data_IF_279597724291
#
_entry.id   IF_279597724291
#
_cell.length_a   1.000
_cell.length_b   1.000
_cell.length_c   1.000
_cell.angle_alpha   90.00
_cell.angle_beta   90.00
_cell.angle_gamma   90.00
#
_symmetry.space_group_name_H-M   'P 1'
#
loop_
_entity.id
_entity.type
_entity.pdbx_description
1 polymer ?
#
# COMPACT_ATOMS: atom_id res chain seq x y z
N UNK A 1 0.07 23.50 -7.56
CA UNK A 1 0.69 23.84 -6.91
C UNK A 1 1.07 25.33 -6.64
N UNK A 2 0.57 26.08 -5.68
CA UNK A 2 0.58 27.19 -5.94
C UNK A 2 1.78 28.23 -5.48
N UNK A 3 2.69 28.99 -5.92
CA UNK A 3 3.46 29.75 -6.36
C UNK A 3 4.65 30.11 -4.88
N UNK A 4 3.99 28.94 -3.89
CA UNK A 4 4.41 29.84 -1.75
C UNK A 4 5.18 28.64 -1.44
N UNK A 5 5.66 27.46 -2.08
CA UNK A 5 6.84 26.44 -1.60
C UNK A 5 8.25 26.74 -2.07
N UNK A 6 8.74 27.62 -2.18
CA UNK A 6 10.00 28.06 -2.60
C UNK A 6 10.64 28.54 -0.66
N UNK A 7 11.28 27.38 -0.14
CA UNK A 7 11.99 28.14 0.99
C UNK A 7 13.50 28.61 0.72
N UNK A 8 13.07 30.31 1.01
CA UNK A 8 14.65 31.05 0.37
C UNK A 8 15.71 30.25 1.45
N UNK A 9 15.72 29.49 2.32
CA UNK A 9 16.64 29.25 3.43
C UNK A 9 17.08 27.75 2.70
N UNK A 10 16.65 27.44 1.93
CA UNK A 10 17.14 25.74 1.46
C UNK A 10 18.64 25.73 0.30
N UNK A 11 19.13 25.18 0.33
CA UNK A 11 20.58 24.71 -0.39
C UNK A 11 19.65 24.28 -2.11
N UNK A 12 20.47 24.70 -2.80
CA UNK A 12 19.71 24.65 -4.37
C UNK A 12 20.80 23.89 -5.52
N UNK A 13 20.22 23.12 -6.20
CA UNK A 13 21.37 22.90 -7.20
C UNK A 13 20.33 23.21 -8.19
N UNK A 14 21.25 23.55 -9.59
CA UNK A 14 20.25 23.27 -10.77
C UNK A 14 20.91 22.20 -11.79
N UNK A 15 20.06 20.71 -12.24
CA UNK A 15 20.21 20.20 -13.48
C UNK A 15 19.89 20.91 -14.61
N UNK A 16 20.61 21.04 -15.60
CA UNK A 16 20.65 21.58 -16.94
C UNK A 16 21.16 21.01 -18.59
N UNK A 17 20.51 21.13 -19.16
CA UNK A 17 21.41 21.06 -20.50
C UNK A 17 21.13 22.24 -20.88
N UNK A 18 22.34 22.47 -21.93
CA UNK A 18 22.28 23.72 -22.85
C UNK A 18 21.19 23.70 -24.46
N UNK A 19 20.70 24.79 -24.44
CA UNK A 19 20.22 24.34 -25.30
C UNK A 19 20.27 26.21 -26.11
N UNK A 20 19.48 25.93 -27.90
CA UNK A 20 20.12 27.27 -28.91
C UNK A 20 19.28 28.65 -28.38
N UNK A 21 18.86 28.41 -27.13
CA UNK A 21 18.49 29.75 -26.60
C UNK A 21 19.05 29.76 -25.51
N UNK A 22 19.85 29.18 -24.74
CA UNK A 22 20.81 29.78 -23.34
C UNK A 22 22.43 30.64 -24.51
N UNK A 23 22.41 31.18 -23.75
CA UNK A 23 22.00 32.33 -22.01
C UNK A 23 21.49 33.23 -22.47
N UNK A 24 21.07 33.72 -23.70
CA UNK A 24 19.91 35.00 -23.98
C UNK A 24 19.37 34.82 -25.44
N UNK A 25 18.54 34.40 -25.70
CA UNK A 25 17.77 35.13 -27.24
C UNK A 25 16.68 36.40 -27.06
N UNK A 26 17.08 37.04 -28.74
CA UNK A 26 15.89 37.80 -28.20
C UNK A 26 15.82 38.65 -27.47
N UNK A 27 16.81 39.59 -27.20
CA UNK A 27 16.78 40.40 -26.04
C UNK A 27 16.42 40.04 -24.70
N UNK A 28 16.14 38.46 -23.91
CA UNK A 28 15.48 37.94 -22.97
C UNK A 28 16.69 37.19 -22.28
N UNK A 29 16.93 36.58 -21.66
CA UNK A 29 16.82 35.59 -20.41
C UNK A 29 16.61 34.47 -20.68
N UNK A 30 17.75 33.50 -21.45
CA UNK A 30 17.37 31.95 -22.13
C UNK A 30 17.39 31.44 -20.61
N UNK A 31 16.75 29.86 -20.88
CA UNK A 31 16.06 29.76 -19.50
C UNK A 31 16.74 29.33 -18.29
N UNK A 32 18.20 28.87 -18.32
CA UNK A 32 19.46 28.93 -17.69
C UNK A 32 19.78 30.03 -16.86
N UNK A 33 20.04 31.07 -17.53
CA UNK A 33 20.01 32.54 -16.59
C UNK A 33 18.59 32.86 -16.17
N UNK A 34 17.39 33.01 -16.69
CA UNK A 34 16.03 33.06 -15.88
C UNK A 34 16.32 32.03 -14.93
N UNK A 35 16.60 31.05 -14.63
CA UNK A 35 16.31 30.26 -13.43
C UNK A 35 17.22 30.85 -12.36
N UNK A 36 18.86 31.34 -12.89
CA UNK A 36 19.42 31.72 -12.30
C UNK A 36 18.31 32.87 -11.34
N UNK A 37 18.41 33.59 -12.25
CA UNK A 37 18.07 35.01 -11.87
C UNK A 37 17.27 35.22 -10.69
N UNK A 38 16.25 33.96 -10.31
CA UNK A 38 15.20 34.13 -9.53
C UNK A 38 15.62 33.16 -8.69
N UNK A 39 15.98 32.16 -8.96
CA UNK A 39 16.51 30.56 -7.68
C UNK A 39 17.85 30.98 -7.50
N UNK A 40 19.15 31.37 -7.47
CA UNK A 40 20.36 31.16 -7.32
C UNK A 40 20.99 30.23 -6.80
N UNK A 41 20.77 28.96 -7.45
CA UNK A 41 21.04 27.65 -7.16
C UNK A 41 22.74 27.55 -6.81
N UNK A 42 23.37 27.21 -6.00
CA UNK A 42 24.58 26.77 -5.88
C UNK A 42 25.23 26.61 -6.49
N UNK A 43 25.11 25.29 -7.21
CA UNK A 43 25.73 24.63 -8.08
C UNK A 43 25.43 24.57 -9.40
N UNK A 44 25.75 24.29 -10.40
CA UNK A 44 24.85 24.75 -11.82
C UNK A 44 25.65 23.02 -12.55
N UNK A 45 24.88 21.89 -12.74
CA UNK A 45 24.88 20.80 -13.28
C UNK A 45 24.85 21.11 -14.86
N UNK A 46 25.81 21.73 -15.77
CA UNK A 46 25.37 21.93 -17.14
C UNK A 46 25.67 20.41 -18.30
N UNK A 47 24.84 20.08 -18.55
CA UNK A 47 24.88 19.15 -19.54
C UNK A 47 25.25 19.37 -21.03
N UNK A 48 26.05 18.92 -21.54
CA UNK A 48 27.01 19.67 -22.94
C UNK A 48 26.77 18.60 -24.16
N UNK A 49 26.23 19.13 -24.72
CA UNK A 49 26.51 17.41 -26.12
C UNK A 49 27.83 18.49 -26.80
N UNK A 50 28.33 17.46 -27.85
CA UNK A 50 29.69 18.32 -28.61
C UNK A 50 29.77 19.29 -28.81
N UNK A 51 28.34 19.77 -29.73
CA UNK A 51 27.77 20.99 -30.34
C UNK A 51 28.00 22.59 -29.31
N UNK A 52 27.75 21.95 -28.37
CA UNK A 52 27.23 23.14 -27.28
C UNK A 52 28.80 23.01 -26.39
N UNK A 53 29.30 22.37 -26.03
CA UNK A 53 30.87 22.34 -26.03
C UNK A 53 31.86 22.93 -26.57
N UNK A 54 31.87 22.75 -27.59
CA UNK A 54 32.31 24.01 -28.70
C UNK A 54 31.89 25.11 -28.36
N UNK A 55 30.65 25.70 -28.90
CA UNK A 55 30.33 26.63 -28.21
C UNK A 55 30.47 27.67 -27.00
N UNK A 56 30.49 26.39 -25.80
CA UNK A 56 31.24 27.02 -24.47
C UNK A 56 32.88 27.37 -24.49
N UNK A 57 33.37 26.95 -25.27
CA UNK A 57 34.79 26.81 -25.20
C UNK A 57 34.96 28.36 -24.68
N UNK A 58 34.52 29.53 -24.74
CA UNK A 58 34.46 30.82 -23.73
C UNK A 58 33.97 31.10 -22.88
N UNK A 59 33.47 30.10 -22.14
CA UNK A 59 32.37 30.28 -21.08
C UNK A 59 31.15 31.26 -20.81
N UNK A 60 30.57 30.71 -21.96
CA UNK A 60 29.77 31.73 -22.27
C UNK A 60 28.70 31.71 -21.28
N UNK A 61 28.12 30.98 -20.92
CA UNK A 61 27.09 30.79 -19.99
C UNK A 61 27.67 30.90 -18.91
N UNK A 62 28.80 30.54 -17.25
CA UNK A 62 29.64 31.08 -16.63
C UNK A 62 29.29 32.64 -16.44
N UNK A 63 29.67 33.34 -18.06
CA UNK A 63 30.00 34.77 -17.73
C UNK A 63 28.78 35.48 -18.04
N UNK A 64 28.17 34.73 -18.93
CA UNK A 64 26.36 35.79 -19.33
C UNK A 64 25.60 35.76 -17.72
N UNK A 65 25.92 34.90 -17.14
CA UNK A 65 25.24 34.73 -15.55
C UNK A 65 26.31 35.72 -14.77
N UNK A 66 27.57 35.63 -14.34
CA UNK A 66 27.80 36.86 -13.63
C UNK A 66 28.15 38.35 -14.14
N UNK A 67 27.99 38.38 -15.51
CA UNK A 67 27.77 39.49 -16.40
C UNK A 67 26.75 40.45 -15.80
N UNK A 68 25.41 39.35 -15.78
CA UNK A 68 23.65 39.69 -15.92
C UNK A 68 23.44 40.00 -14.53
N UNK A 69 24.21 38.76 -13.62
CA UNK A 69 23.77 38.54 -11.73
C UNK A 69 24.70 39.40 -10.96
N UNK A 70 24.44 40.40 -10.07
CA UNK A 70 25.53 41.27 -9.57
C UNK A 70 25.48 40.00 -8.21
N UNK A 71 26.48 40.08 -7.58
CA UNK A 71 26.43 39.27 -5.97
C UNK A 71 25.84 37.85 -6.20
N UNK A 72 26.04 37.26 -7.37
CA UNK A 72 25.88 35.85 -7.43
C UNK A 72 26.55 34.88 -8.41
N UNK A 73 27.49 34.04 -8.13
CA UNK A 73 28.82 33.25 -8.66
C UNK A 73 28.31 31.89 -7.99
N UNK A 74 27.88 31.13 -8.46
CA UNK A 74 27.38 29.89 -8.75
C UNK A 74 28.81 28.74 -9.08
N UNK A 75 29.49 27.39 -8.62
CA UNK A 75 29.56 26.36 -9.06
C UNK A 75 29.34 26.01 -10.12
N UNK A 76 29.97 26.08 -11.21
CA UNK A 76 30.06 25.07 -12.48
C UNK A 76 30.46 23.99 -12.31
N UNK A 77 29.49 23.00 -12.95
CA UNK A 77 29.87 21.31 -13.07
C UNK A 77 29.73 21.56 -14.43
N UNK A 78 30.40 20.68 -15.10
CA UNK A 78 30.82 20.62 -16.74
C UNK A 78 30.26 19.43 -16.90
N UNK A 79 28.96 18.50 -17.48
CA UNK A 79 29.10 17.28 -18.11
C UNK A 79 29.21 17.28 -19.52
N UNK A 80 30.32 17.01 -19.77
CA UNK A 80 30.12 16.88 -21.40
C UNK A 80 30.13 15.41 -21.19
N UNK A 81 29.14 15.21 -22.78
CA UNK A 81 28.37 14.34 -23.20
C UNK A 81 29.51 13.41 -24.09
N UNK A 82 30.06 13.94 -24.46
CA UNK A 82 30.80 13.63 -26.05
C UNK A 82 29.50 12.99 -26.99
N UNK A 83 28.77 13.64 -27.18
CA UNK A 83 27.68 13.18 -27.61
C UNK A 83 27.14 14.13 -28.92
N UNK A 84 27.71 13.35 -30.28
CA UNK A 84 27.19 14.51 -31.71
C UNK A 84 25.93 14.13 -32.05
N UNK A 85 25.37 13.01 -32.10
CA UNK A 85 23.94 13.14 -32.66
C UNK A 85 23.06 12.96 -31.18
N UNK A 86 22.37 14.48 -31.00
CA UNK A 86 21.72 14.10 -30.07
C UNK A 86 20.09 14.53 -30.30
N UNK A 87 20.04 13.52 -31.46
CA UNK A 87 18.59 13.31 -31.91
C UNK A 87 17.95 11.68 -31.59
N UNK A 88 19.22 11.01 -31.32
CA UNK A 88 18.95 9.33 -30.26
C UNK A 88 18.24 9.91 -29.10
N UNK A 89 17.27 8.91 -28.34
CA UNK A 89 16.78 8.79 -27.53
C UNK A 89 17.53 8.78 -26.24
N UNK A 90 18.09 7.24 -26.22
CA UNK A 90 18.48 6.22 -25.39
C UNK A 90 19.96 6.69 -24.47
N UNK A 91 20.82 7.56 -25.46
CA UNK A 91 22.15 7.99 -25.36
C UNK A 91 22.05 8.65 -23.91
N UNK A 92 21.47 9.67 -23.44
CA UNK A 92 21.27 10.43 -22.92
C UNK A 92 21.22 9.79 -21.46
N UNK A 93 20.54 8.39 -21.26
CA UNK A 93 19.72 7.80 -20.10
C UNK A 93 20.83 7.35 -19.05
N UNK A 94 22.12 7.04 -19.08
CA UNK A 94 22.90 6.79 -18.32
C UNK A 94 24.02 7.99 -17.72
N UNK A 95 23.91 9.26 -18.47
CA UNK A 95 24.72 10.18 -18.81
C UNK A 95 23.73 10.91 -17.21
N UNK A 96 22.39 10.65 -17.42
CA UNK A 96 21.21 11.75 -16.83
C UNK A 96 21.38 10.94 -15.20
N UNK A 97 21.61 9.83 -15.53
CA UNK A 97 21.51 8.70 -14.06
C UNK A 97 22.64 8.88 -13.47
N UNK A 98 24.25 8.90 -14.18
CA UNK A 98 25.43 9.26 -13.12
C UNK A 98 25.35 10.95 -12.55
N UNK A 99 24.73 11.74 -13.42
CA UNK A 99 24.76 13.28 -12.88
C UNK A 99 23.50 13.15 -11.44
N UNK A 100 22.31 12.88 -11.78
CA UNK A 100 22.01 12.46 -10.43
C UNK A 100 22.38 11.68 -9.30
N UNK A 101 22.68 10.47 -9.76
CA UNK A 101 23.66 9.51 -8.49
C UNK A 101 24.00 10.56 -8.39
N UNK A 102 25.33 11.63 -8.66
CA UNK A 102 26.51 12.21 -8.08
C UNK A 102 25.72 13.36 -7.15
N UNK A 103 24.53 13.96 -7.84
CA UNK A 103 23.97 14.93 -7.23
C UNK A 103 23.32 14.68 -5.57
N UNK A 104 22.98 13.19 -5.42
CA UNK A 104 22.45 12.55 -4.52
C UNK A 104 23.22 12.66 -3.18
N UNK A 105 24.60 12.09 -3.83
CA UNK A 105 26.35 12.29 -3.04
C UNK A 105 26.28 13.72 -2.35
N UNK A 106 26.33 14.02 -3.17
CA UNK A 106 27.10 15.94 -2.82
C UNK A 106 26.14 16.19 -2.31
N UNK A 107 24.54 16.38 -2.46
CA UNK A 107 23.64 17.16 -2.10
C UNK A 107 22.63 16.34 -1.63
N UNK A 108 22.64 15.97 -0.40
CA UNK A 108 21.42 14.87 -0.54
C UNK A 108 20.14 15.20 0.07
N UNK A 109 20.18 16.54 0.60
CA UNK A 109 18.96 17.30 1.27
C UNK A 109 18.25 18.79 0.24
N UNK A 110 19.08 19.11 -0.53
CA UNK A 110 19.33 19.75 -1.44
C UNK A 110 17.78 19.57 -2.35
N UNK A 111 17.25 21.09 -2.76
CA UNK A 111 16.26 21.20 -4.01
C UNK A 111 17.22 21.08 -5.36
N UNK A 112 16.73 19.95 -5.84
CA UNK A 112 17.38 20.11 -7.55
C UNK A 112 16.27 20.54 -8.69
N UNK A 113 16.30 21.70 -8.87
CA UNK A 113 15.99 22.78 -9.74
C UNK A 113 16.30 21.46 -11.44
N UNK A 114 15.39 21.15 -11.80
CA UNK A 114 15.71 20.56 -13.23
C UNK A 114 15.14 21.02 -14.45
N UNK A 115 15.94 21.84 -14.95
CA UNK A 115 15.37 22.73 -16.65
C UNK A 115 14.55 21.59 -17.39
N UNK A 116 13.63 21.72 -17.23
CA UNK A 116 13.02 20.81 -18.59
C UNK A 116 12.74 21.79 -19.91
N UNK A 117 13.38 22.64 -20.18
CA UNK A 117 13.15 23.78 -21.13
C UNK A 117 14.40 23.35 -22.32
N UNK A 118 15.59 23.52 -21.44
CA UNK A 118 16.72 24.04 -22.38
C UNK A 118 17.22 22.16 -23.11
N UNK A 119 17.31 22.00 -23.96
CA UNK A 119 18.21 20.97 -24.71
C UNK A 119 16.98 20.53 -25.69
N UNK A 120 17.22 19.34 -26.61
CA UNK A 120 16.24 19.04 -27.21
C UNK A 120 15.29 18.09 -26.75
N UNK A 121 14.30 17.96 -27.52
CA UNK A 121 12.86 17.18 -26.82
C UNK A 121 13.03 16.20 -26.50
N UNK A 122 14.02 15.22 -27.10
CA UNK A 122 14.56 13.85 -26.65
C UNK A 122 15.67 14.00 -25.47
N UNK A 123 16.55 14.83 -25.05
CA UNK A 123 16.56 15.53 -23.55
C UNK A 123 15.97 15.24 -22.48
N UNK A 124 15.42 15.98 -22.77
CA UNK A 124 13.98 16.66 -21.91
C UNK A 124 13.10 15.76 -21.25
N UNK A 125 12.84 15.13 -22.73
CA UNK A 125 11.80 13.88 -22.26
C UNK A 125 12.85 12.62 -21.66
N UNK A 126 14.05 12.27 -21.54
CA UNK A 126 15.03 11.25 -20.71
C UNK A 126 14.65 12.11 -19.42
N UNK A 127 15.18 13.80 -18.72
CA UNK A 127 15.12 13.62 -17.77
C UNK A 127 13.48 13.81 -17.01
N UNK A 128 12.66 14.33 -17.68
CA UNK A 128 10.87 13.60 -17.54
C UNK A 128 10.70 12.50 -17.12
N UNK A 129 11.39 11.68 -17.69
CA UNK A 129 10.70 9.98 -17.76
C UNK A 129 12.21 9.68 -16.12
N UNK A 130 13.10 10.20 -16.01
CA UNK A 130 13.50 10.02 -14.42
C UNK A 130 13.22 10.63 -13.24
N UNK A 131 12.77 12.57 -13.98
CA UNK A 131 12.25 12.80 -13.16
C UNK A 131 10.14 12.16 -12.71
N UNK A 132 9.79 11.38 -13.24
CA UNK A 132 8.64 10.62 -12.76
C UNK A 132 8.87 9.51 -11.86
N UNK A 133 9.92 8.85 -12.45
CA UNK A 133 10.41 7.51 -11.84
C UNK A 133 11.27 8.11 -10.47
N UNK A 134 11.86 8.63 -10.46
CA UNK A 134 12.90 9.16 -9.14
C UNK A 134 12.23 8.92 -7.80
N UNK A 135 12.84 7.89 -7.35
CA UNK A 135 12.25 8.36 -5.28
C UNK A 135 13.63 8.57 -4.48
N UNK A 136 13.26 9.18 -3.45
CA UNK A 136 14.82 9.71 -2.66
C UNK A 136 15.66 11.09 -3.17
N UNK A 137 15.11 11.78 -3.86
CA UNK A 137 15.43 12.88 -4.15
C UNK A 137 14.48 13.77 -4.37
N UNK A 138 14.92 15.45 -4.01
CA UNK A 138 13.59 16.14 -3.77
C UNK A 138 14.24 16.78 -5.07
N UNK A 139 13.16 16.83 -6.21
CA UNK A 139 13.12 16.84 -7.86
C UNK A 139 11.98 18.14 -7.88
N UNK A 140 12.39 19.21 -7.96
CA UNK A 140 11.29 20.18 -9.11
C UNK A 140 11.47 20.71 -10.43
N UNK A 141 10.87 20.37 -10.79
CA UNK A 141 10.77 20.32 -12.49
C UNK A 141 10.66 21.96 -12.54
N UNK A 142 11.40 22.60 -13.57
CA UNK A 142 11.48 24.83 -13.90
C UNK A 142 11.27 24.47 -15.49
N UNK A 143 9.90 25.26 -16.09
CA UNK A 143 10.05 25.52 -17.05
C UNK A 143 9.91 26.90 -17.58
N UNK A 144 10.45 27.35 -18.46
CA UNK A 144 10.34 28.56 -18.55
C UNK A 144 9.95 29.12 -19.65
N UNK A 145 8.60 29.81 -19.71
CA UNK A 145 8.15 30.44 -20.91
C UNK A 145 8.67 31.27 -21.66
N UNK A 146 8.35 31.39 -22.77
CA UNK A 146 9.06 32.12 -23.93
C UNK A 146 8.21 33.78 -23.59
N UNK A 147 9.00 35.05 -23.57
CA UNK A 147 8.52 36.49 -23.54
C UNK A 147 7.11 35.94 -24.45
N UNK A 148 7.02 36.00 -25.47
CA UNK A 148 6.12 35.91 -26.36
C UNK A 148 4.55 34.75 -25.95
N UNK A 149 5.18 34.08 -25.33
CA UNK A 149 4.30 33.06 -24.59
C UNK A 149 4.21 31.69 -25.62
N UNK A 150 4.75 31.67 -27.18
CA UNK A 150 4.64 31.27 -28.21
C UNK A 150 6.28 30.60 -28.64
N UNK A 151 6.25 29.83 -29.94
CA UNK A 151 7.79 29.70 -30.32
C UNK A 151 8.62 30.89 -30.76
N UNK A 152 9.66 30.78 -30.35
CA UNK A 152 10.65 31.47 -30.58
C UNK A 152 10.82 32.33 -32.40
N UNK A 153 11.07 32.69 -32.72
CA UNK A 153 11.42 33.38 -34.10
C UNK A 153 12.63 33.81 -34.67
N UNK A 154 13.30 34.35 -33.43
CA UNK A 154 14.40 35.18 -33.17
C UNK A 154 15.42 34.14 -33.62
N UNK A 155 16.60 34.75 -34.09
CA UNK A 155 17.88 34.29 -34.04
C UNK A 155 18.36 33.06 -32.80
N UNK A 156 18.54 32.07 -33.72
CA UNK A 156 19.61 31.15 -32.22
C UNK A 156 20.93 31.50 -31.79
N UNK A 157 20.74 31.28 -30.80
CA UNK A 157 22.62 31.90 -30.44
C UNK A 157 23.08 31.04 -31.08
N UNK A 158 24.73 31.30 -31.64
CA UNK A 158 25.79 30.85 -32.36
C UNK A 158 27.15 31.44 -32.66
N UNK A 159 28.03 31.08 -33.34
CA UNK A 159 29.59 31.78 -32.96
C UNK A 159 29.55 33.52 -32.84
N UNK A 160 29.08 34.51 -33.17
CA UNK A 160 28.54 35.67 -32.87
C UNK A 160 28.42 36.53 -32.01
N UNK A 161 28.04 35.29 -31.12
CA UNK A 161 26.97 35.80 -29.57
C UNK A 161 28.56 36.29 -28.46
N UNK A 162 28.50 37.69 -28.33
CA UNK A 162 29.09 38.14 -27.47
C UNK A 162 28.16 38.70 -25.73
N UNK A 163 28.56 37.95 -24.70
CA UNK A 163 28.30 38.15 -23.46
C UNK A 163 28.28 39.74 -23.51
N UNK A 164 28.56 40.66 -23.68
CA UNK A 164 28.90 42.48 -23.28
C UNK A 164 27.56 42.33 -24.08
N UNK A 165 27.51 42.89 -25.44
CA UNK A 165 26.40 43.41 -26.22
C UNK A 165 24.74 42.84 -25.89
N UNK A 166 24.98 41.56 -25.39
CA UNK A 166 23.73 40.61 -25.42
C UNK A 166 23.62 41.02 -23.64
N UNK A 167 24.20 41.17 -22.75
CA UNK A 167 23.56 41.52 -21.38
C UNK A 167 22.93 43.37 -21.52
N UNK A 168 23.63 44.21 -22.56
CA UNK A 168 23.38 45.74 -22.46
C UNK A 168 22.05 45.88 -23.23
N UNK A 169 21.92 44.48 -24.09
CA UNK A 169 20.12 44.55 -25.02
C UNK A 169 19.11 43.98 -24.48
N UNK A 170 19.26 43.07 -22.74
CA UNK A 170 18.97 42.25 -22.03
C UNK A 170 17.54 42.68 -21.37
N UNK A 171 16.15 42.69 -21.86
CA UNK A 171 15.11 43.66 -21.07
C UNK A 171 15.03 42.93 -19.60
N UNK A 172 15.09 41.86 -19.33
CA UNK A 172 15.03 40.98 -18.16
C UNK A 172 16.20 42.00 -17.11
N UNK A 173 17.19 42.46 -17.33
CA UNK A 173 18.49 43.34 -16.72
C UNK A 173 17.70 44.34 -15.97
N UNK A 174 16.45 45.09 -17.09
CA UNK A 174 15.18 46.16 -16.69
C UNK A 174 14.64 45.74 -15.42
N UNK A 175 14.63 45.94 -14.24
CA UNK A 175 13.59 45.70 -13.09
C UNK A 175 11.87 45.98 -14.17
N UNK A 176 11.87 46.87 -14.44
CA UNK A 176 10.68 47.63 -14.70
C UNK A 176 10.19 46.51 -16.33
N UNK A 177 10.63 45.87 -16.69
CA UNK A 177 10.61 45.22 -17.82
C UNK A 177 10.59 43.61 -17.46
N UNK A 178 10.87 43.70 -16.26
CA UNK A 178 11.47 42.16 -16.06
C UNK A 178 10.50 41.44 -15.61
N UNK A 179 10.02 40.34 -15.63
CA UNK A 179 8.98 39.24 -15.95
C UNK A 179 8.87 38.06 -15.34
N UNK A 180 8.49 37.66 -14.20
CA UNK A 180 8.88 35.69 -13.91
C UNK A 180 7.76 35.05 -14.71
N UNK A 181 8.99 34.23 -15.39
CA UNK A 181 8.25 33.33 -16.96
C UNK A 181 8.60 31.67 -16.36
N UNK A 182 8.80 31.33 -15.14
CA UNK A 182 9.10 30.61 -14.55
C UNK A 182 7.52 29.42 -14.10
N UNK A 183 7.34 28.59 -14.49
CA UNK A 183 6.40 27.78 -14.25
C UNK A 183 6.89 26.20 -13.75
N UNK A 184 6.14 25.84 -13.09
CA UNK A 184 6.55 24.36 -12.04
C UNK A 184 5.44 23.22 -12.73
N UNK A 185 6.19 22.44 -13.91
CA UNK A 185 4.84 21.11 -14.37
C UNK A 185 4.82 20.44 -13.31
N UNK A 186 3.63 20.08 -12.74
CA UNK A 186 3.29 19.09 -11.87
C UNK A 186 3.59 17.73 -13.10
N UNK A 187 4.90 17.74 -12.79
CA UNK A 187 5.38 15.69 -14.03
C UNK A 187 5.25 14.63 -12.89
N UNK A 188 4.81 14.62 -11.96
CA UNK A 188 4.32 13.64 -10.37
C UNK A 188 2.96 13.09 -10.91
N UNK A 189 2.14 13.79 -11.38
CA UNK A 189 0.73 13.60 -12.19
C UNK A 189 0.94 12.17 -12.99
N UNK A 190 2.46 11.62 -13.41
CA UNK A 190 2.49 10.41 -14.09
C UNK A 190 2.92 9.46 -13.56
N UNK A 191 3.54 9.95 -12.18
CA UNK A 191 3.88 8.86 -11.59
C UNK A 191 2.23 8.56 -10.82
N UNK A 192 1.86 9.21 -10.42
CA UNK A 192 -0.06 9.10 -10.27
C UNK A 192 -0.58 7.95 -10.39
N UNK A 193 -0.65 7.95 -12.13
CA UNK A 193 -1.32 7.03 -12.80
C UNK A 193 -0.57 5.85 -12.84
N UNK A 194 0.56 5.43 -12.59
CA UNK A 194 1.53 4.32 -12.62
C UNK A 194 1.20 3.66 -11.35
N UNK A 195 1.43 4.65 -10.09
CA UNK A 195 1.12 3.98 -8.78
C UNK A 195 0.02 3.46 -8.47
N UNK A 196 -1.35 4.34 -8.89
CA UNK A 196 -2.45 4.43 -8.64
C UNK A 196 -3.11 2.66 -9.53
N UNK A 197 -2.59 2.68 -10.54
CA UNK A 197 -3.06 0.89 -11.00
C UNK A 197 -2.27 0.03 -10.31
N UNK A 198 -0.82 0.32 -9.87
CA UNK A 198 -0.34 -0.95 -9.07
C UNK A 198 -0.78 -1.14 -8.12
N UNK A 199 -1.23 0.11 -7.40
CA UNK A 199 -1.84 -0.36 -5.94
C UNK A 199 -3.45 -0.69 -6.13
N UNK A 200 -4.01 -0.32 -7.10
CA UNK A 200 -5.20 -1.06 -7.75
C UNK A 200 -5.61 -2.15 -7.86
N UNK A 201 -4.26 -2.87 -8.45
CA UNK A 201 -4.20 -4.54 -8.96
C UNK A 201 -3.85 -5.17 -7.87
N UNK A 202 -2.78 -4.60 -6.75
CA UNK A 202 -2.34 -5.26 -5.19
C UNK A 202 -3.76 -5.46 -4.17
N UNK A 203 -4.24 -3.98 -4.71
CA UNK A 203 -5.49 -4.03 -3.49
C UNK A 203 -6.72 -5.41 -3.67
N UNK A 204 -6.35 -6.07 -5.58
CA UNK A 204 -7.17 -6.83 -5.69
C UNK A 204 -6.52 -8.16 -5.09
N UNK A 205 -5.44 -8.16 -4.47
CA UNK A 205 -4.87 -9.70 -4.09
C UNK A 205 -4.54 -9.21 -2.26
N UNK A 206 -5.43 -7.92 -1.44
CA UNK A 206 -5.12 -7.53 -0.83
C UNK A 206 -3.76 -7.54 -0.24
N UNK A 207 -2.84 -7.10 -0.56
CA UNK A 207 -1.31 -6.77 -0.50
C UNK A 207 -1.25 -5.49 0.09
N UNK A 208 -1.70 -5.40 0.86
CA UNK A 208 -1.35 -3.93 2.13
C UNK A 208 -0.35 -3.26 2.14
N UNK A 209 0.79 -4.50 2.96
CA UNK A 209 1.72 -4.01 3.35
C UNK A 209 2.90 -3.27 1.89
N UNK A 210 2.48 -3.65 0.62
CA UNK A 210 2.95 -3.73 -0.62
C UNK A 210 2.61 -2.11 -0.84
N UNK A 211 1.49 -1.68 -0.77
CA UNK A 211 0.67 -0.53 -1.08
C UNK A 211 1.11 0.29 -0.28
N UNK A 212 1.72 0.20 0.89
CA UNK A 212 2.12 0.88 1.74
C UNK A 212 3.41 1.77 1.72
N UNK A 213 4.32 0.60 0.68
CA UNK A 213 6.01 0.84 0.69
C UNK A 213 5.44 2.19 -0.68
N UNK A 214 4.29 1.97 -1.82
CA UNK A 214 4.36 2.81 -3.06
C UNK A 214 3.44 3.88 -2.37
N UNK A 215 3.30 4.01 -1.42
CA UNK A 215 2.98 5.82 -0.55
C UNK A 215 3.58 6.06 -0.15
N UNK A 216 4.46 5.83 0.20
CA UNK A 216 6.02 6.46 0.29
C UNK A 216 6.73 7.81 -0.25
N UNK A 217 6.00 7.72 -1.57
CA UNK A 217 6.34 8.54 -2.68
C UNK A 217 5.60 9.79 -2.19
N UNK A 218 4.71 9.83 -1.32
CA UNK A 218 3.83 10.83 -1.23
C UNK A 218 3.23 12.07 -2.49
N UNK A 219 2.84 11.27 -3.47
CA UNK A 219 2.25 11.94 -4.49
C UNK A 219 1.03 11.97 -4.67
N UNK A 220 0.03 11.32 -3.88
CA UNK A 220 -1.33 11.74 -4.28
C UNK A 220 -1.75 12.70 -3.09
N UNK A 221 -2.74 13.16 -3.47
CA UNK A 221 -3.62 14.34 -2.65
C UNK A 221 -4.46 14.08 -1.22
N UNK A 222 -5.13 13.08 -1.43
CA UNK A 222 -5.19 12.18 -0.25
C UNK A 222 -4.26 11.27 0.44
N UNK A 223 -2.77 11.11 0.18
CA UNK A 223 -2.18 10.31 0.71
C UNK A 223 -1.95 9.49 2.07
N UNK A 224 -2.50 10.97 2.92
CA UNK A 224 -2.45 10.61 4.38
C UNK A 224 -3.41 9.47 4.41
N UNK A 225 -4.79 10.04 4.09
CA UNK A 225 -5.86 9.23 4.16
C UNK A 225 -5.98 7.72 3.27
N UNK A 226 -5.46 7.52 2.62
CA UNK A 226 -5.33 6.07 1.87
C UNK A 226 -3.96 5.08 2.95
N UNK A 227 -2.95 5.97 3.34
CA UNK A 227 -2.21 5.26 4.39
C UNK A 227 -3.02 5.04 5.40
N UNK A 228 -3.28 6.09 6.42
CA UNK A 228 -4.36 5.72 7.52
C UNK A 228 -5.42 4.39 7.37
N UNK A 229 -5.89 4.32 6.50
CA UNK A 229 -6.90 3.24 5.84
C UNK A 229 -6.51 1.64 5.38
N UNK A 230 -5.33 2.00 4.61
CA UNK A 230 -4.13 0.75 4.02
C UNK A 230 -3.32 0.40 5.35
N UNK A 231 -2.87 0.99 6.55
CA UNK A 231 -2.36 0.42 7.56
C UNK A 231 -3.14 -0.13 8.54
N UNK A 232 -4.43 0.84 8.54
CA UNK A 232 -6.07 0.03 9.37
C UNK A 232 -6.03 -1.60 9.02
N UNK A 233 -5.94 -1.88 7.61
CA UNK A 233 -6.00 -3.10 6.79
C UNK A 233 -5.09 -4.27 6.86
N UNK A 234 -3.88 -3.42 7.03
CA UNK A 234 -2.61 -4.40 7.57
C UNK A 234 -2.81 -4.59 8.88
N UNK A 235 -2.86 -3.92 9.85
CA UNK A 235 -2.66 -3.84 11.19
C UNK A 235 -3.86 -5.21 11.67
N UNK A 236 -4.92 -5.05 10.75
CA UNK A 236 -6.02 -6.20 11.14
C UNK A 236 -5.65 -7.66 10.39
N UNK A 237 -5.51 -7.48 9.16
CA UNK A 237 -4.75 -8.76 8.62
C UNK A 237 -3.57 -9.43 9.44
N UNK A 238 -2.56 -8.51 10.59
CA UNK A 238 -1.88 -9.45 11.58
C UNK A 238 -2.61 -9.53 12.43
N UNK A 239 -3.43 -9.29 13.06
CA UNK A 239 -4.73 -9.80 14.00
C UNK A 239 -4.17 -8.82 15.34
N UNK A 240 -4.11 -7.72 15.37
CA UNK A 240 -3.33 -6.78 15.95
C UNK A 240 -4.65 -6.13 17.07
N UNK A 241 -6.02 -6.56 16.58
CA UNK A 241 -7.30 -6.12 17.69
C UNK A 241 -7.55 -4.87 17.46
N UNK A 242 -7.91 -4.44 18.70
CA UNK A 242 -8.22 -3.04 19.16
C UNK A 242 -7.53 -2.09 18.04
N UNK A 243 -6.03 -2.90 18.48
CA UNK A 243 -4.71 -1.81 18.46
C UNK A 243 -4.84 -1.15 16.67
N UNK A 244 -5.26 -1.61 16.13
CA UNK A 244 -5.43 -1.14 14.55
C UNK A 244 -6.80 0.10 14.69
N UNK A 245 -7.42 0.26 15.40
CA UNK A 245 -8.45 1.35 15.71
C UNK A 245 -7.93 2.41 15.70
N UNK A 246 -6.13 2.58 16.46
CA UNK A 246 -5.65 4.16 15.94
C UNK A 246 -5.40 4.26 14.90
N UNK A 247 -4.90 2.97 13.82
CA UNK A 247 -5.03 3.89 12.53
C UNK A 247 -5.99 5.02 12.44
N UNK A 248 -7.49 4.52 12.47
CA UNK A 248 -8.28 5.22 11.72
C UNK A 248 -8.92 6.49 12.77
N UNK A 249 -8.50 6.29 14.25
CA UNK A 249 -9.51 7.57 14.49
C UNK A 249 -7.81 8.49 14.53
N UNK A 250 -6.36 7.98 14.10
CA UNK A 250 -6.10 9.27 13.59
C UNK A 250 -5.99 10.16 12.48
N UNK A 251 -7.48 9.54 11.32
CA UNK A 251 -7.68 9.94 10.28
C UNK A 251 -8.78 11.41 10.53
N UNK A 252 -9.53 11.11 11.69
CA UNK A 252 -10.62 11.47 12.46
C UNK A 252 -12.23 11.73 10.99
N UNK A 253 -12.33 10.78 9.87
CA UNK A 253 -12.99 10.74 9.26
C UNK A 253 -14.08 9.88 9.54
N UNK A 254 -15.50 10.47 9.46
CA UNK A 254 -16.77 9.43 10.48
C UNK A 254 -16.71 8.10 8.70
N UNK A 255 -16.56 8.93 7.54
CA UNK A 255 -16.49 7.59 6.47
C UNK A 255 -16.23 6.28 6.60
N UNK A 256 -15.35 5.90 7.58
CA UNK A 256 -14.58 4.91 8.33
C UNK A 256 -14.88 4.30 9.79
N UNK A 257 -16.08 5.31 10.17
CA UNK A 257 -16.51 4.35 11.50
C UNK A 257 -16.90 3.28 11.76
N UNK A 258 -17.30 2.61 10.29
CA UNK A 258 -18.02 1.69 9.83
C UNK A 258 -17.02 0.47 10.46
N UNK A 259 -15.43 0.30 9.92
CA UNK A 259 -15.27 -0.49 9.63
C UNK A 259 -13.81 -0.95 11.48
N UNK A 260 -14.06 0.19 12.13
CA UNK A 260 -13.64 -0.06 13.42
C UNK A 260 -13.50 -1.67 13.76
N UNK A 261 -12.72 -2.02 14.30
CA UNK A 261 -12.58 -3.46 14.77
C UNK A 261 -13.46 -3.66 16.47
N UNK A 262 -14.34 -4.05 16.40
CA UNK A 262 -15.22 -4.32 17.45
C UNK A 262 -15.92 -2.87 17.76
N UNK A 263 -15.41 -2.22 18.48
CA UNK A 263 -15.78 -0.72 18.46
C UNK A 263 -14.95 0.24 18.56
N UNK A 264 -15.55 1.09 17.94
CA UNK A 264 -14.59 2.80 17.91
C UNK A 264 -14.03 3.00 19.66
N UNK A 265 -14.55 3.23 20.94
CA UNK A 265 -13.96 3.15 21.96
C UNK A 265 -13.40 2.44 22.75
N UNK A 266 -13.61 1.02 22.58
CA UNK A 266 -13.03 0.08 23.08
C UNK A 266 -11.81 0.44 23.34
N UNK A 267 -11.22 -0.34 24.56
CA UNK A 267 -9.78 -0.69 24.44
C UNK A 267 -8.80 -1.71 25.54
N UNK A 268 -10.26 -2.30 25.70
CA UNK A 268 -9.76 -3.75 26.45
C UNK A 268 -9.92 -4.56 26.12
N UNK A 269 -9.46 -5.37 25.65
CA UNK A 269 -9.14 -6.55 24.50
C UNK A 269 -9.79 -7.69 25.25
N UNK A 270 -10.02 -7.80 26.30
CA UNK A 270 -10.89 -8.80 27.22
C UNK A 270 -12.63 -9.08 27.02
N UNK A 271 -13.15 -7.84 26.78
CA UNK A 271 -14.21 -7.14 26.27
C UNK A 271 -14.75 -7.77 25.00
N UNK A 272 -13.78 -7.90 23.93
CA UNK A 272 -13.86 -8.64 23.09
C UNK A 272 -14.54 -10.28 22.64
N UNK A 273 -15.23 -9.92 22.20
CA UNK A 273 -16.21 -11.52 22.28
C UNK A 273 -15.01 -12.22 21.38
N UNK A 274 -15.34 -13.76 21.93
CA UNK A 274 -14.37 -14.47 21.31
C UNK A 274 -14.62 -14.95 20.06
N UNK A 275 -16.68 -15.01 19.77
CA UNK A 275 -16.79 -14.99 18.57
C UNK A 275 -16.09 -14.38 17.55
N UNK A 276 -16.30 -13.34 17.61
CA UNK A 276 -16.37 -11.78 17.29
C UNK A 276 -14.33 -12.30 16.48
N UNK A 277 -13.40 -12.48 17.37
CA UNK A 277 -12.56 -12.89 16.62
C UNK A 277 -12.38 -14.24 16.00
N UNK A 278 -13.25 -14.98 16.01
CA UNK A 278 -13.26 -16.44 14.97
C UNK A 278 -14.05 -15.58 13.92
N UNK A 279 -15.18 -14.80 13.63
CA UNK A 279 -15.30 -14.32 12.39
C UNK A 279 -14.05 -13.63 11.92
N UNK A 280 -13.67 -12.67 12.74
CA UNK A 280 -12.57 -11.98 11.80
C UNK A 280 -11.51 -12.41 11.26
N UNK A 281 -10.96 -13.91 11.93
CA UNK A 281 -10.18 -14.75 11.71
C UNK A 281 -10.29 -15.39 10.09
N UNK A 282 -11.89 -15.44 10.49
CA UNK A 282 -12.38 -16.32 8.97
C UNK A 282 -12.63 -15.09 7.65
N UNK A 283 -12.64 -13.86 8.49
CA UNK A 283 -12.48 -12.97 7.04
C UNK A 283 -11.03 -12.79 6.65
N UNK A 284 -10.14 -12.86 7.39
CA UNK A 284 -8.53 -13.65 6.57
C UNK A 284 -8.68 -14.90 6.12
N UNK A 285 -9.21 -15.73 6.33
CA UNK A 285 -9.31 -17.09 5.36
C UNK A 285 -9.91 -16.68 4.53
N UNK A 286 -11.00 -16.00 4.17
CA UNK A 286 -11.92 -15.45 2.92
C UNK A 286 -10.58 -14.62 2.02
N UNK A 287 -9.81 -13.88 2.53
CA UNK A 287 -9.01 -13.41 1.83
C UNK A 287 -8.44 -14.21 1.18
N UNK A 288 -7.72 -15.09 1.57
CA UNK A 288 -6.68 -16.08 1.40
C UNK A 288 -7.45 -17.20 -0.21
N UNK A 289 -8.95 -17.68 -0.09
CA UNK A 289 -9.35 -18.02 -0.87
C UNK A 289 -10.03 -16.87 -2.18
N UNK A 290 -10.15 -15.49 -1.84
CA UNK A 290 -10.33 -14.70 -3.21
C UNK A 290 -8.81 -14.53 -3.46
N UNK A 291 -7.71 -14.41 -2.63
CA UNK A 291 -6.44 -14.11 -3.82
C UNK A 291 -5.72 -15.32 -4.31
N UNK A 292 -6.80 -16.31 -4.33
CA UNK A 292 -6.28 -17.77 -5.12
C UNK A 292 -5.16 -18.51 -3.88
N UNK A 293 -5.14 -18.02 -2.56
CA UNK A 293 -4.16 -18.95 -1.63
C UNK A 293 -4.97 -20.06 -1.21
N UNK A 294 -5.29 -21.06 -2.19
CA UNK A 294 -6.01 -22.12 -1.42
C UNK A 294 -5.40 -23.11 -0.57
N UNK A 295 -3.75 -23.23 -0.19
CA UNK A 295 -3.37 -23.99 1.00
C UNK A 295 -3.42 -23.08 2.05
N UNK A 296 -2.59 -21.46 1.85
CA UNK A 296 -3.08 -20.47 2.91
C UNK A 296 -4.60 -20.57 3.89
N UNK A 297 -5.45 -20.19 2.99
CA UNK A 297 -7.15 -20.52 3.09
C UNK A 297 -7.35 -22.01 4.16
N UNK A 298 -6.77 -23.25 3.76
CA UNK A 298 -6.93 -24.65 4.05
C UNK A 298 -6.09 -24.91 5.52
N UNK A 299 -5.14 -24.08 5.51
CA UNK A 299 -4.43 -24.47 6.73
C UNK A 299 -5.13 -23.85 7.83
N UNK A 300 -5.72 -22.26 7.81
CA UNK A 300 -6.09 -21.20 8.30
C UNK A 300 -8.17 -22.23 8.75
N UNK A 301 -8.61 -22.98 7.77
CA UNK A 301 -9.64 -23.25 8.52
C UNK A 301 -9.77 -24.39 9.62
N UNK A 302 -8.54 -25.60 10.03
CA UNK A 302 -8.15 -26.17 10.75
C UNK A 302 -8.50 -25.75 12.03
N UNK A 303 -7.97 -24.53 12.62
CA UNK A 303 -7.94 -24.03 13.86
C UNK A 303 -9.34 -23.25 13.60
N UNK A 304 -10.01 -22.74 12.55
CA UNK A 304 -11.03 -21.86 12.64
C UNK A 304 -12.51 -22.88 13.39
N UNK A 305 -12.33 -24.26 12.35
CA UNK A 305 -13.12 -25.11 12.69
C UNK A 305 -13.61 -25.88 14.31
N UNK A 306 -12.53 -25.93 14.38
CA UNK A 306 -12.06 -25.91 16.24
C UNK A 306 -12.62 -24.85 17.41
N UNK A 307 -12.28 -24.14 16.97
CA UNK A 307 -12.80 -22.47 17.80
C UNK A 307 -15.14 -22.64 17.51
N UNK A 308 -14.94 -22.19 16.30
CA UNK A 308 -16.56 -22.54 16.47
C UNK A 308 -17.10 -23.40 16.83
N UNK A 309 -16.62 -24.74 16.92
CA UNK A 309 -17.50 -25.72 17.90
C UNK A 309 -17.14 -25.46 19.38
N UNK A 310 -16.41 -24.71 20.13
CA UNK A 310 -16.12 -24.28 21.13
C UNK A 310 -17.02 -23.39 21.16
N UNK A 311 -17.07 -21.87 20.53
CA UNK A 311 -17.89 -21.22 19.99
C UNK A 311 -19.30 -21.62 20.52
N UNK A 312 -19.76 -22.33 19.56
CA UNK A 312 -21.13 -23.21 19.88
C UNK A 312 -21.62 -23.48 21.69
N UNK A 313 -20.33 -23.93 21.92
CA UNK A 313 -20.66 -24.71 23.80
C UNK A 313 -20.92 -23.78 24.32
N UNK A 314 -19.97 -22.40 24.31
CA UNK A 314 -19.80 -21.29 25.12
C UNK A 314 -20.90 -20.44 24.75
N UNK A 315 -21.21 -19.87 23.74
CA UNK A 315 -22.01 -18.70 23.02
C UNK A 315 -23.50 -19.13 22.77
N UNK A 316 -23.65 -20.62 22.30
CA UNK A 316 -24.59 -20.61 22.01
C UNK A 316 -25.63 -21.05 23.16
N UNK A 317 -25.22 -22.56 23.63
CA UNK A 317 -25.40 -23.13 24.71
C UNK A 317 -25.04 -22.52 26.19
N UNK A 318 -24.46 -21.52 26.79
CA UNK A 318 -24.13 -20.81 27.35
C UNK A 318 -22.91 -21.76 28.54
N UNK A 319 -22.17 -22.95 27.97
CA UNK A 319 -21.49 -23.61 28.89
C UNK A 319 -20.30 -22.82 28.89
N UNK A 320 -19.66 -23.09 30.38
CA UNK A 320 -18.38 -22.72 30.41
C UNK A 320 -17.68 -23.63 30.31
N UNK A 321 -16.38 -23.92 29.53
CA UNK A 321 -15.99 -24.86 29.02
C UNK A 321 -15.21 -25.58 29.72
N UNK A 322 -14.88 -24.99 31.08
CA UNK A 322 -14.03 -25.18 32.32
C UNK A 322 -14.87 -26.46 32.96
N UNK A 323 -16.26 -25.80 32.83
CA UNK A 323 -16.83 -27.09 33.52
C UNK A 323 -16.95 -28.97 32.48
N UNK A 324 -16.94 -28.58 31.49
CA UNK A 324 -16.69 -29.58 30.75
C UNK A 324 -15.12 -30.33 30.31
N UNK A 325 -14.21 -29.25 30.05
CA UNK A 325 -12.60 -29.87 29.81
C UNK A 325 -11.88 -28.85 30.74
N UNK A 326 -10.95 -29.52 30.79
CA UNK A 326 -9.37 -29.10 31.35
C UNK A 326 -8.82 -28.24 30.53
N UNK A 327 -8.40 -26.84 31.08
CA UNK A 327 -7.59 -26.00 30.00
C UNK A 327 -6.28 -25.72 30.48
N UNK A 328 -5.09 -25.70 29.54
CA UNK A 328 -4.26 -25.71 29.35
C UNK A 328 -3.41 -24.33 28.21
N UNK A 329 -3.12 -23.93 29.51
CA UNK A 329 -2.62 -22.44 29.15
C UNK A 329 -0.90 -22.52 28.76
N UNK A 330 -0.37 -22.82 27.66
CA UNK A 330 1.09 -22.79 27.96
C UNK A 330 1.23 -21.33 26.70
N UNK A 331 2.32 -20.51 27.23
CA UNK A 331 2.83 -19.72 25.93
C UNK A 331 1.35 -18.83 25.54
N UNK A 332 0.65 -18.20 26.14
CA UNK A 332 -0.05 -17.97 25.76
C UNK A 332 -1.12 -18.51 24.82
N UNK A 333 -0.97 -19.72 23.77
CA UNK A 333 -2.11 -20.44 23.42
C UNK A 333 -3.14 -21.23 24.56
N UNK A 334 -4.22 -21.20 24.54
CA UNK A 334 -5.14 -21.97 25.05
C UNK A 334 -5.60 -22.96 24.34
N UNK A 335 -5.50 -24.31 25.03
CA UNK A 335 -5.66 -25.62 24.12
C UNK A 335 -6.84 -26.52 26.07
N UNK A 336 -7.67 -27.30 25.10
CA UNK A 336 -8.48 -28.02 26.00
C UNK A 336 -8.74 -29.57 25.83
N UNK A 337 -8.13 -30.46 26.52
CA UNK A 337 -7.96 -31.44 26.99
C UNK A 337 -9.49 -31.92 27.77
N UNK A 338 -9.19 -33.43 27.42
CA UNK A 338 -10.52 -34.33 27.66
C UNK A 338 -10.02 -34.64 29.59
N UNK A 339 -11.44 -34.58 30.07
CA UNK A 339 -11.27 -34.22 31.71
C UNK A 339 -12.56 -35.43 31.89
N UNK A 340 -12.26 -36.50 32.00
CA UNK A 340 -13.53 -37.74 32.03
C UNK A 340 -14.45 -37.57 33.87
N UNK A 341 -13.78 -37.07 34.60
CA UNK A 341 -14.47 -36.70 35.52
C UNK A 341 -15.48 -35.31 35.41
N UNK A 342 -15.12 -34.07 34.66
CA UNK A 342 -15.92 -33.13 34.20
C UNK A 342 -16.73 -33.62 32.93
N UNK A 343 -16.60 -34.58 32.65
CA UNK A 343 -17.43 -35.05 31.29
C UNK A 343 -18.59 -35.92 32.10
N UNK A 344 -17.94 -36.88 32.98
CA UNK A 344 -19.12 -37.59 33.74
C UNK A 344 -20.44 -36.93 34.77
N UNK A 345 -20.15 -35.39 34.39
CA UNK A 345 -21.32 -35.05 35.48
C UNK A 345 -22.78 -34.57 34.67
N UNK A 346 -22.38 -34.68 33.22
CA UNK A 346 -23.21 -34.57 32.25
C UNK A 346 -23.64 -35.71 32.26
N UNK A 347 -24.97 -36.81 33.11
CA UNK A 347 -25.82 -37.53 32.43
C UNK A 347 -25.66 -38.59 31.04
N UNK A 348 -24.99 -39.52 30.76
CA UNK A 348 -24.72 -40.09 29.40
C UNK A 348 -24.14 -39.38 28.07
N UNK A 349 -23.56 -38.21 28.82
CA UNK A 349 -22.51 -37.50 28.22
C UNK A 349 -21.24 -38.52 27.08
N UNK A 350 -20.66 -39.48 28.51
CA UNK A 350 -19.50 -40.10 27.97
C UNK A 350 -19.77 -40.99 27.18
N UNK A 351 -20.62 -41.42 27.23
CA UNK A 351 -21.44 -42.98 26.46
C UNK A 351 -21.74 -42.72 24.74
N UNK A 352 -22.43 -41.12 25.02
CA UNK A 352 -22.61 -40.71 23.80
C UNK A 352 -21.38 -40.30 23.20
N UNK A 353 -20.46 -39.93 23.71
CA UNK A 353 -18.98 -39.77 22.98
C UNK A 353 -18.77 -40.78 22.40
N UNK A 354 -18.67 -41.55 23.67
CA UNK A 354 -17.75 -43.32 22.85
C UNK A 354 -18.80 -43.65 22.07
N UNK A 355 -20.02 -43.68 21.70
CA UNK A 355 -20.60 -43.87 20.94
C UNK A 355 -20.50 -43.72 19.85
N UNK A 356 -20.28 -42.19 19.31
CA UNK A 356 -20.16 -41.12 18.17
C UNK A 356 -19.01 -41.61 17.77
N UNK A 357 -17.77 -41.57 18.43
CA UNK A 357 -16.65 -42.01 17.91
C UNK A 357 -16.11 -43.27 17.56
N UNK A 358 -17.17 -44.32 17.91
CA UNK A 358 -17.08 -45.79 17.99
C UNK A 358 -16.00 -46.01 18.82
N UNK A 359 -15.85 -45.67 20.04
CA UNK A 359 -14.26 -46.48 20.79
C UNK A 359 -15.09 -46.74 21.63
N UNK A 360 -13.92 -47.70 22.61
CA UNK A 360 -14.64 -48.48 23.58
C UNK A 360 -14.06 -48.21 25.05
N UNK A 361 -13.29 -47.03 24.97
CA UNK A 361 -13.37 -46.13 26.07
C UNK A 361 -12.94 -44.44 25.61
N UNK A 362 -13.29 -43.28 26.22
CA UNK A 362 -12.61 -41.81 25.85
C UNK A 362 -11.48 -42.08 27.18
N UNK A 363 -10.42 -41.51 26.21
CA UNK A 363 -8.79 -41.18 27.10
C UNK A 363 -9.06 -40.08 28.29
N UNK A 364 -8.72 -40.39 29.29
CA UNK A 364 -8.97 -38.84 30.05
C UNK A 364 -7.33 -37.90 29.71
N UNK A 365 -7.30 -36.60 29.83
CA UNK A 365 -6.38 -35.95 30.04
C UNK A 365 -5.42 -36.04 28.23
N UNK A 366 -6.13 -36.26 27.09
CA UNK A 366 -5.99 -35.89 25.91
C UNK A 366 -6.66 -34.63 24.33
N UNK A 367 -5.98 -34.13 24.04
CA UNK A 367 -6.32 -33.09 23.77
C UNK A 367 -7.53 -33.22 22.73
N UNK A 368 -8.41 -32.36 22.94
CA UNK A 368 -9.79 -32.37 22.04
C UNK A 368 -9.84 -32.25 20.75
N UNK A 369 -10.16 -33.54 20.00
CA UNK A 369 -10.39 -33.46 18.69
C UNK A 369 -11.93 -32.84 18.19
N UNK A 370 -11.57 -32.37 16.89
CA UNK A 370 -13.19 -31.88 15.91
C UNK A 370 -14.31 -32.88 16.72
N UNK A 371 -14.39 -34.27 16.52
CA UNK A 371 -15.05 -35.20 16.78
C UNK A 371 -15.66 -35.43 18.25
N UNK A 372 -14.62 -35.24 18.93
CA UNK A 372 -15.01 -34.89 20.64
C UNK A 372 -16.25 -33.94 21.08
N UNK A 373 -15.54 -32.68 20.35
CA UNK A 373 -16.52 -31.40 19.92
C UNK A 373 -17.70 -31.55 19.55
N UNK A 374 -17.86 -32.41 18.38
CA UNK A 374 -19.09 -32.48 17.50
C UNK A 374 -20.13 -33.52 18.44
N UNK A 375 -19.90 -34.46 18.77
CA UNK A 375 -20.50 -35.20 20.05
C UNK A 375 -20.92 -35.02 20.95
N UNK A 376 -20.20 -34.09 21.63
CA UNK A 376 -20.45 -32.95 22.86
C UNK A 376 -22.05 -32.02 22.78
N UNK A 377 -21.75 -31.56 21.40
CA UNK A 377 -22.70 -30.84 20.92
C UNK A 377 -23.89 -31.24 20.32
N UNK A 378 -23.80 -32.37 19.67
CA UNK A 378 -24.98 -33.19 19.72
C UNK A 378 -25.89 -33.49 21.18
N UNK A 379 -24.92 -33.94 21.48
CA UNK A 379 -25.41 -34.04 22.94
C UNK A 379 -26.52 -33.34 23.64
N UNK A 380 -25.75 -31.73 24.10
CA UNK A 380 -26.40 -30.87 24.38
C UNK A 380 -27.87 -30.32 23.16
N UNK A 381 -27.86 -30.49 22.05
CA UNK A 381 -28.81 -30.62 21.33
C UNK A 381 -29.52 -31.48 21.58
N UNK A 382 -29.67 -32.58 21.66
CA UNK A 382 -30.83 -33.92 22.27
C UNK A 382 -30.90 -33.45 23.01
N UNK A 383 -30.33 -33.21 24.29
CA UNK A 383 -31.37 -33.06 25.53
C UNK A 383 -32.18 -32.27 26.05
N UNK A 384 -32.24 -30.75 24.85
CA UNK A 384 -33.26 -29.81 24.40
C UNK A 384 -32.91 -28.96 25.74
N UNK A 385 -32.33 -29.18 26.67
CA UNK A 385 -32.03 -28.09 28.03
C UNK A 385 -32.48 -26.83 28.18
N UNK A 386 -33.45 -26.33 28.82
CA UNK A 386 -34.37 -25.43 29.16
C UNK A 386 -33.81 -23.95 29.65
N UNK A 387 -32.15 -24.33 29.98
CA UNK A 387 -31.10 -23.21 29.84
C UNK A 387 -30.44 -22.99 28.70
N UNK A 388 -30.73 -23.32 27.62
CA UNK A 388 -30.21 -23.43 26.30
C UNK A 388 -30.67 -21.71 25.97
N UNK A 389 -29.46 -21.12 25.57
CA UNK A 389 -29.78 -19.32 24.96
C UNK A 389 -30.36 -19.52 23.88
N UNK A 390 -29.95 -19.97 22.75
CA UNK A 390 -30.08 -20.08 21.73
C UNK A 390 -30.81 -22.00 21.12
N UNK A 391 -31.73 -22.39 20.55
CA UNK A 391 -32.10 -23.85 20.26
C UNK A 391 -31.33 -24.31 18.74
N UNK A 392 -30.61 -25.17 18.58
CA UNK A 392 -30.22 -25.48 17.63
C UNK A 392 -30.88 -26.68 16.98
N UNK A 393 -30.96 -26.87 15.81
CA UNK A 393 -31.37 -27.99 15.08
C UNK A 393 -30.42 -29.12 14.84
N UNK A 394 -30.92 -30.42 15.09
CA UNK A 394 -29.85 -31.69 14.77
C UNK A 394 -29.54 -31.87 13.44
N UNK A 395 -30.57 -32.21 12.80
CA UNK A 395 -30.51 -31.88 11.15
C UNK A 395 -29.33 -30.83 10.73
N UNK A 396 -29.52 -29.71 11.25
CA UNK A 396 -28.78 -28.91 10.59
C UNK A 396 -26.98 -29.10 11.31
N UNK A 397 -26.82 -28.95 12.47
CA UNK A 397 -25.68 -29.15 13.15
C UNK A 397 -24.84 -30.27 12.26
N UNK A 398 -25.50 -31.72 12.37
CA UNK A 398 -24.76 -32.92 12.08
C UNK A 398 -24.78 -32.53 9.86
N UNK A 399 -25.24 -31.45 9.51
CA UNK A 399 -25.21 -31.35 7.88
C UNK A 399 -23.55 -30.35 8.12
N UNK A 400 -23.96 -29.10 8.79
CA UNK A 400 -22.85 -28.74 8.83
C UNK A 400 -21.46 -28.88 9.54
N UNK A 401 -21.69 -29.68 10.70
CA UNK A 401 -20.22 -30.58 11.16
C UNK A 401 -19.84 -31.54 10.06
N UNK A 402 -20.69 -32.11 8.97
CA UNK A 402 -20.06 -33.02 8.44
C UNK A 402 -19.42 -32.45 7.16
N UNK A 403 -19.84 -31.24 6.96
CA UNK A 403 -19.18 -30.40 5.79
C UNK A 403 -17.77 -29.89 6.34
N UNK A 404 -17.86 -29.21 6.99
CA UNK A 404 -16.45 -28.83 7.52
C UNK A 404 -15.53 -30.07 8.10
N UNK A 405 -15.99 -31.22 8.34
CA UNK A 405 -14.92 -32.29 8.88
C UNK A 405 -14.71 -32.42 6.85
N UNK A 406 -14.83 -32.76 6.08
CA UNK A 406 -14.56 -32.81 4.62
C UNK A 406 -13.31 -31.97 4.28
N UNK A 407 -12.97 -31.21 5.35
CA UNK A 407 -11.56 -29.77 4.84
C UNK A 407 -10.33 -31.02 5.65
N UNK A 408 -10.82 -31.50 6.41
CA UNK A 408 -9.91 -32.28 6.78
C UNK A 408 -9.04 -33.40 5.85
N UNK A 409 -9.81 -34.12 4.96
CA UNK A 409 -9.13 -35.00 4.03
C UNK A 409 -7.83 -33.52 2.90
N UNK A 410 -8.56 -32.40 2.94
CA UNK A 410 -7.47 -31.94 2.17
C UNK A 410 -6.05 -31.08 2.68
N UNK A 411 -6.55 -30.99 3.74
CA UNK A 411 -5.19 -30.43 5.03
C UNK A 411 -4.55 -31.94 5.05
N UNK A 412 -4.73 -33.06 5.23
CA UNK A 412 -4.20 -33.86 5.34
C UNK A 412 -2.97 -33.90 3.96
N UNK A 413 -3.90 -33.92 3.14
CA UNK A 413 -3.10 -33.60 2.00
C UNK A 413 -2.06 -32.68 1.68
N UNK A 414 -2.32 -31.29 1.98
CA UNK A 414 -1.38 -30.86 2.29
C UNK A 414 0.01 -30.61 3.45
N UNK A 415 -0.47 -31.31 4.14
CA UNK A 415 0.38 -31.38 5.76
C UNK A 415 1.19 -32.06 5.41
N UNK A 416 0.95 -33.63 4.86
CA UNK A 416 1.79 -35.04 4.35
C UNK A 416 2.40 -35.09 2.93
N UNK A 417 1.66 -33.81 2.25
CA UNK A 417 2.58 -33.96 0.56
C UNK A 417 3.02 -32.78 0.59
N UNK A 418 4.12 -32.37 0.08
CA UNK A 418 4.39 -31.28 -0.62
C UNK A 418 3.88 -30.66 -1.59
N UNK A 419 2.92 -30.58 -1.81
CA UNK A 419 1.85 -30.22 -3.04
C UNK A 419 0.97 -28.71 -2.76
N UNK A 420 1.47 -28.35 -4.23
CA UNK A 420 0.30 -26.86 -4.21
C UNK A 420 -1.17 -27.28 -4.54
N UNK A 421 -1.99 -26.98 -4.33
CA UNK A 421 -3.21 -27.12 -4.53
C UNK A 421 -3.90 -25.83 -4.73
N UNK A 422 -4.86 -26.18 -6.01
CA UNK A 422 -5.89 -25.27 -6.66
C UNK A 422 -7.22 -25.01 -6.25
N UNK A 423 -7.74 -24.28 -6.73
CA UNK A 423 -9.43 -24.68 -6.14
C UNK A 423 -9.60 -25.94 -6.51
N UNK A 424 -9.80 -26.57 -7.80
CA UNK A 424 -10.36 -27.47 -8.45
C UNK A 424 -9.67 -28.76 -7.75
N UNK A 425 -8.64 -28.70 -6.88
CA UNK A 425 -8.23 -29.63 -6.31
C UNK A 425 -8.92 -29.64 -5.13
N UNK A 426 -9.12 -29.00 -4.31
CA UNK A 426 -9.95 -28.85 -2.67
C UNK A 426 -11.16 -29.10 -3.00
N UNK A 427 -12.10 -29.15 -4.52
CA UNK A 427 -13.45 -29.36 -4.34
C UNK A 427 -13.28 -30.71 -4.50
N UNK A 428 -12.26 -31.44 -5.35
CA UNK A 428 -12.00 -32.76 -5.84
C UNK A 428 -11.56 -33.39 -4.29
N UNK A 429 -10.74 -33.33 -3.71
CA UNK A 429 -10.44 -33.67 -2.22
C UNK A 429 -11.58 -33.75 -1.00
N UNK A 430 -11.99 -32.76 -1.10
CA UNK A 430 -13.01 -32.21 0.33
C UNK A 430 -14.36 -33.25 -0.23
N UNK A 431 -14.76 -33.17 -1.35
CA UNK A 431 -16.19 -33.86 -2.36
C UNK A 431 -17.08 -32.85 -2.15
N UNK A 432 -17.11 -31.53 -1.90
CA UNK A 432 -17.65 -29.94 -1.76
C UNK A 432 -17.08 -28.72 -2.06
N UNK A 433 -17.54 -28.05 -2.28
CA UNK A 433 -16.66 -27.00 -3.27
C UNK A 433 -16.28 -25.66 -2.12
N UNK A 434 -15.77 -25.39 -2.17
CA UNK A 434 -15.04 -24.12 -1.32
C UNK A 434 -16.45 -22.65 -1.11
N UNK A 435 -16.76 -22.42 -1.98
CA UNK A 435 -17.64 -21.09 -2.20
C UNK A 435 -18.89 -21.80 -1.06
N UNK A 436 -19.01 -23.60 -1.18
CA UNK A 436 -20.20 -23.86 -0.42
C UNK A 436 -19.68 -24.26 1.50
N UNK A 437 -18.32 -24.57 1.21
CA UNK A 437 -18.00 -24.24 2.81
C UNK A 437 -18.09 -22.92 3.12
N UNK A 438 -17.76 -22.02 2.71
CA UNK A 438 -17.55 -20.70 2.74
C UNK A 438 -19.05 -19.98 3.22
N UNK A 439 -20.09 -20.39 2.27
CA UNK A 439 -21.57 -20.47 2.62
C UNK A 439 -21.86 -20.60 3.81
N UNK A 440 -22.00 -21.71 4.06
CA UNK A 440 -22.20 -22.60 5.29
C UNK A 440 -21.66 -21.63 6.64
N UNK A 441 -20.35 -21.35 6.18
CA UNK A 441 -19.96 -20.78 7.94
C UNK A 441 -20.11 -19.40 7.94
N UNK A 442 -20.42 -18.41 6.67
CA UNK A 442 -21.41 -17.13 7.10
C UNK A 442 -22.79 -17.54 7.23
N UNK A 443 -23.71 -18.43 6.73
CA UNK A 443 -24.71 -18.89 7.15
C UNK A 443 -25.03 -19.55 8.32
N UNK A 444 -24.15 -20.00 9.23
CA UNK A 444 -23.87 -20.34 10.88
C UNK A 444 -24.08 -19.18 11.41
N UNK A 445 -23.12 -18.13 10.86
CA UNK A 445 -22.92 -16.80 11.91
C UNK A 445 -23.78 -16.51 11.65
N UNK A 446 -24.66 -16.18 10.81
CA UNK A 446 -25.75 -15.13 10.41
C UNK A 446 -26.96 -15.80 11.59
N UNK A 447 -27.11 -16.84 11.34
CA UNK A 447 -27.98 -17.93 11.97
C UNK A 447 -28.35 -17.62 13.55
N UNK A 448 -26.72 -17.81 14.16
CA UNK A 448 -26.78 -18.02 15.61
C UNK A 448 -25.80 -16.89 16.43
N UNK A 449 -25.79 -15.76 15.33
CA UNK A 449 -24.55 -14.89 15.99
C UNK A 449 -25.22 -13.72 15.81
N UNK A 450 -25.82 -13.01 15.07
CA UNK A 450 -26.98 -12.02 14.20
C UNK A 450 -27.38 -11.49 16.06
N UNK A 451 -27.88 -11.99 16.95
CA UNK A 451 -28.42 -11.25 18.19
C UNK A 451 -27.31 -11.04 19.00
N UNK A 452 -25.99 -11.61 19.00
CA UNK A 452 -24.84 -11.22 19.58
C UNK A 452 -24.41 -10.14 19.00
N UNK A 453 -24.63 -9.48 17.68
CA UNK A 453 -24.24 -7.91 16.83
C UNK A 453 -23.61 -8.84 15.78
N UNK A 454 -23.35 -10.35 15.39
CA UNK A 454 -22.54 -10.19 14.00
C UNK A 454 -23.04 -9.46 13.07
N UNK A 455 -22.40 -9.41 12.22
CA UNK A 455 -23.00 -8.42 10.25
C UNK A 455 -21.85 -9.11 9.65
N UNK A 456 -22.63 -9.44 8.35
CA UNK A 456 -22.22 -9.96 7.20
C UNK A 456 -20.94 -9.21 7.16
N UNK A 457 -20.99 -7.72 6.73
CA UNK A 457 -19.87 -6.84 6.78
C UNK A 457 -18.55 -6.93 7.11
N UNK A 458 -18.97 -8.03 8.70
CA UNK A 458 -17.20 -8.26 9.48
C UNK A 458 -16.32 -8.95 8.94
N UNK A 459 -17.96 -9.87 7.56
CA UNK A 459 -16.71 -10.93 6.83
C UNK A 459 -15.96 -10.10 5.42
N UNK A 460 -16.86 -9.47 4.96
CA UNK A 460 -16.27 -8.66 3.63
C UNK A 460 -15.26 -7.46 4.21
N UNK A 461 -14.73 -7.16 5.57
CA UNK A 461 -14.16 -5.62 5.82
C UNK A 461 -13.37 -4.99 4.95
N UNK A 462 -12.48 -6.40 4.02
CA UNK A 462 -11.24 -5.84 3.22
C UNK A 462 -11.84 -5.61 2.22
N UNK A 463 -12.95 -6.16 1.65
CA UNK A 463 -13.39 -5.75 -0.11
C UNK A 463 -13.96 -4.23 0.57
N UNK A 464 -15.14 -4.16 1.34
CA UNK A 464 -15.07 -2.77 1.55
C UNK A 464 -14.23 -1.39 2.08
N UNK A 465 -13.16 -1.68 2.70
CA UNK A 465 -11.36 -0.98 2.56
C UNK A 465 -11.30 -0.88 1.30
N UNK A 466 -11.54 -2.33 0.44
CA UNK A 466 -10.51 -1.86 -1.15
C UNK A 466 -11.21 -1.09 -1.59
N UNK A 467 -12.40 -1.01 -1.44
CA UNK A 467 -13.61 -0.25 -2.62
C UNK A 467 -13.43 1.44 -2.16
N UNK A 468 -13.36 1.75 -1.16
CA UNK A 468 -13.00 2.84 -0.21
C UNK A 468 -11.71 3.52 -0.50
N UNK A 469 -10.69 2.74 -0.60
CA UNK A 469 -9.48 2.85 -1.04
C UNK A 469 -9.36 3.24 -2.90
N UNK A 470 -9.94 2.32 -3.07
CA UNK A 470 -10.44 2.65 -4.77
C UNK A 470 -11.21 4.08 -5.11
N UNK A 471 -12.14 4.58 -4.36
CA UNK A 471 -13.10 5.26 -4.38
C UNK A 471 -11.75 6.77 -3.88
N UNK A 472 -11.47 6.82 -3.19
CA UNK A 472 -10.24 7.89 -3.02
C UNK A 472 -8.96 8.09 -4.19
N UNK A 473 -8.89 6.67 -4.46
CA UNK A 473 -7.55 7.19 -5.72
C UNK A 473 -8.33 7.16 -7.19
N UNK A 474 -9.84 7.67 -7.30
CA UNK A 474 -10.53 8.05 -8.20
C UNK A 474 -10.83 9.93 -8.40
N UNK A 475 -10.37 9.85 -6.89
CA UNK A 475 -10.38 11.37 -6.59
C UNK A 475 -9.24 12.17 -6.93
N UNK A 476 -8.28 11.39 -6.99
CA UNK A 476 -6.48 12.34 -7.52
C UNK A 476 -7.16 12.89 -8.93
N UNK A 477 -6.98 13.79 -9.27
CA UNK A 477 -6.76 14.71 -10.76
C UNK A 477 -5.59 14.51 -11.01
#
# INVERSE_FOLDING_TARGET
MDNNNIDENKERVLLTFAGNTDPTRGNYDGPILHICRYYKPEKIYLVLTSEMQKRNENKIYEKAIKESLENYNPVFEYINTDIDNAHLFDIYFNKINETFNKIKSEYPNAEVLVNVTSGTAQMISNLVMYTVDATNINIIPVQVATPEGKGNTSKVVNDSYKVADEKENNFDNIEEFRTNRILFPDLRQYSRLLVKNQIKELLKKYEYSTCLELLKRDIFQENSKLNGLLNFANDRRHLKGLKSNGKLKSLNDKKFDKFYYYSKDETNENKVREWYKIADYFALANIKQKSADIAGYTIMLEPLIVNIYLSILRDVFGKKLSDLFSEKRKEGEFSYKTDILKIKKYDGLKEKIEYELGIAELKDSTYISDNVLIATIKYFVEKNESEILHKMDLEYFSDFSKTLHKIKEVRNMIAHSLKTINRDDFNSEAKVGIDTVNSKIIDFFKKYYTDFGYKESMICVYDEINKIANEILETEK
#
